data_IF_892662144711
#
_entry.id   IF_892662144711
#
_cell.length_a   1.000
_cell.length_b   1.000
_cell.length_c   1.000
_cell.angle_alpha   90.00
_cell.angle_beta   90.00
_cell.angle_gamma   90.00
#
_symmetry.space_group_name_H-M   'P 1'
#
loop_
_entity.id
_entity.type
_entity.pdbx_description
1 polymer ?
#
# COMPACT_ATOMS: atom_id res chain seq x y z
N UNK A 1 17.46 -6.22 8.39
CA UNK A 1 16.58 -6.84 8.01
C UNK A 1 17.05 -6.81 6.74
N UNK A 2 16.53 -7.86 5.92
CA UNK A 2 16.89 -7.72 3.92
C UNK A 2 15.28 -7.65 3.44
N UNK A 3 16.13 -6.35 2.70
CA UNK A 3 15.08 -5.53 1.41
C UNK A 3 15.39 -6.24 0.17
N UNK A 4 13.87 -5.83 -0.33
CA UNK A 4 14.31 -6.22 -1.90
C UNK A 4 13.40 -5.15 -2.42
N UNK A 5 13.78 -4.26 -3.79
CA UNK A 5 13.33 -3.65 -4.89
C UNK A 5 13.52 -3.90 -6.61
N UNK A 6 12.25 -4.12 -6.92
CA UNK A 6 12.18 -3.97 -8.12
C UNK A 6 12.44 -3.29 -9.19
N UNK A 7 13.00 -2.76 -10.21
CA UNK A 7 13.60 -1.87 -11.36
C UNK A 7 13.45 -2.85 -12.37
N UNK A 8 13.65 -1.91 -13.44
CA UNK A 8 14.26 -1.99 -15.14
C UNK A 8 15.82 -2.13 -14.97
N UNK A 9 16.36 -1.40 -13.77
CA UNK A 9 17.99 -1.46 -13.77
C UNK A 9 18.22 -1.68 -12.23
N UNK A 10 19.87 -2.21 -12.26
CA UNK A 10 20.66 -2.20 -11.38
C UNK A 10 20.62 -1.21 -10.56
N UNK A 11 20.01 -1.02 -9.13
CA UNK A 11 20.40 0.44 -8.08
C UNK A 11 21.07 -0.06 -7.19
N UNK A 12 22.72 0.50 -6.92
CA UNK A 12 23.06 0.09 -5.93
C UNK A 12 23.18 0.95 -5.03
N UNK A 13 23.00 2.22 -4.95
CA UNK A 13 22.71 3.34 -4.29
C UNK A 13 21.87 4.69 -4.65
N UNK A 14 20.49 3.70 -3.74
CA UNK A 14 19.23 4.93 -4.05
C UNK A 14 19.50 6.15 -3.49
N UNK A 15 18.99 6.95 -4.71
CA UNK A 15 19.49 8.98 -4.14
C UNK A 15 18.08 9.40 -3.46
N UNK A 16 18.22 9.87 -2.21
CA UNK A 16 16.81 10.77 -1.29
C UNK A 16 16.41 11.49 -2.06
N UNK A 17 14.97 11.61 -2.08
CA UNK A 17 14.32 12.32 -3.14
C UNK A 17 14.29 12.16 -4.10
N UNK A 18 14.36 11.07 -4.42
CA UNK A 18 14.08 10.60 -6.19
C UNK A 18 12.64 9.55 -5.76
N UNK A 19 12.33 9.28 -7.01
CA UNK A 19 10.53 8.71 -7.18
C UNK A 19 9.81 9.90 -7.27
N UNK A 20 8.63 9.24 -7.83
CA UNK A 20 7.90 9.72 -8.26
C UNK A 20 6.86 10.15 -6.87
N UNK A 21 6.06 11.53 -6.72
CA UNK A 21 5.37 12.21 -5.99
C UNK A 21 4.32 11.41 -5.36
N UNK A 22 3.82 10.67 -6.18
CA UNK A 22 1.72 10.24 -6.15
C UNK A 22 2.46 8.65 -5.60
N UNK A 23 3.11 8.22 -4.92
CA UNK A 23 2.89 6.94 -4.66
C UNK A 23 2.54 6.54 -3.44
N UNK A 24 2.16 5.45 -2.81
CA UNK A 24 1.15 5.16 -1.75
C UNK A 24 1.52 5.58 -0.31
N UNK A 25 2.98 5.90 -0.09
CA UNK A 25 3.35 6.60 1.02
C UNK A 25 4.67 7.99 1.02
N UNK A 26 4.08 8.44 -0.34
CA UNK A 26 4.67 9.69 -1.11
C UNK A 26 5.83 9.39 -1.56
N UNK A 27 7.03 10.22 -1.21
CA UNK A 27 7.94 10.09 -2.23
C UNK A 27 8.72 9.36 -1.25
N UNK A 28 9.77 8.52 -1.71
CA UNK A 28 10.49 7.72 -0.96
C UNK A 28 11.19 6.17 -1.50
N UNK A 29 11.72 5.06 -1.19
CA UNK A 29 12.16 4.14 -1.81
C UNK A 29 11.66 3.32 -1.42
N UNK A 30 11.05 2.37 -2.32
CA UNK A 30 10.01 0.99 -2.11
C UNK A 30 10.25 -0.01 -2.27
N UNK A 31 10.23 -0.86 -1.04
CA UNK A 31 11.18 -2.11 -0.96
C UNK A 31 10.05 -3.14 -0.18
N UNK A 32 10.26 -4.78 -0.13
CA UNK A 32 9.60 -5.53 0.07
C UNK A 32 10.66 -6.51 1.08
N UNK A 33 10.37 -7.11 1.75
CA UNK A 33 10.90 -8.41 2.14
C UNK A 33 10.51 -9.75 2.07
N UNK A 34 9.51 -9.71 0.84
CA UNK A 34 9.38 -10.61 -0.05
C UNK A 34 10.23 -10.75 -1.61
N UNK A 35 11.08 -11.30 -1.87
CA UNK A 35 12.03 -11.05 -2.84
C UNK A 35 11.00 -11.60 -4.52
N UNK A 36 10.02 -12.92 -4.16
CA UNK A 36 8.94 -13.07 -5.31
C UNK A 36 8.29 -11.70 -5.63
N UNK A 37 7.44 -11.21 -4.64
CA UNK A 37 6.60 -9.86 -5.20
C UNK A 37 8.10 -8.91 -5.82
N UNK A 38 9.46 -8.81 -5.00
CA UNK A 38 10.14 -7.41 -5.70
C UNK A 38 10.32 -8.12 -7.39
N UNK A 39 10.65 -9.47 -7.71
CA UNK A 39 10.67 -9.96 -9.00
C UNK A 39 9.44 -9.74 -9.84
N UNK A 40 8.04 -9.69 -9.46
CA UNK A 40 7.00 -9.31 -10.00
C UNK A 40 7.00 -7.58 -10.05
N UNK A 41 7.49 -7.20 -9.14
CA UNK A 41 7.41 -5.31 -9.37
C UNK A 41 8.80 -4.94 -10.75
N UNK A 42 9.37 -5.75 -10.66
CA UNK A 42 10.87 -5.94 -11.88
C UNK A 42 10.30 -5.44 -12.75
N UNK A 43 9.28 -6.36 -13.52
CA UNK A 43 9.17 -6.89 -14.84
C UNK A 43 7.75 -6.18 -15.06
N UNK A 44 7.71 -5.98 -16.58
CA UNK A 44 6.52 -5.20 -17.47
C UNK A 44 5.69 -6.75 -18.22
N UNK A 45 5.46 -5.89 -18.88
CA UNK A 45 4.56 -6.88 -20.59
C UNK A 45 5.57 -7.58 -21.18
N UNK A 46 6.45 -6.87 -21.57
CA UNK A 46 7.73 -6.44 -23.06
C UNK A 46 8.75 -6.78 -22.21
N UNK A 47 9.58 -6.47 -20.89
CA UNK A 47 10.79 -6.30 -21.01
C UNK A 47 11.09 -6.75 -19.18
N UNK A 48 12.01 -7.34 -19.00
CA UNK A 48 13.09 -7.89 -17.85
C UNK A 48 12.99 -6.96 -16.79
N UNK A 49 13.78 -7.14 -15.84
CA UNK A 49 14.13 -6.54 -14.75
C UNK A 49 15.08 -6.95 -13.93
N UNK A 50 15.57 -6.28 -12.78
CA UNK A 50 16.54 -6.42 -11.55
C UNK A 50 15.60 -6.38 -10.37
N UNK A 51 16.06 -7.10 -9.69
CA UNK A 51 15.73 -7.38 -7.66
C UNK A 51 17.09 -6.71 -7.09
N UNK A 52 17.09 -5.45 -6.29
CA UNK A 52 18.33 -5.01 -5.55
C UNK A 52 18.00 -5.33 -4.41
N UNK A 53 18.97 -6.01 -3.99
CA UNK A 53 18.83 -6.32 -2.14
C UNK A 53 19.57 -5.52 -1.36
N UNK A 54 19.24 -5.49 -0.61
CA UNK A 54 19.65 -4.19 0.67
C UNK A 54 19.41 -5.17 2.21
N UNK A 55 20.74 -5.01 2.82
CA UNK A 55 20.56 -5.02 3.84
C UNK A 55 20.56 -3.41 4.98
N UNK A 56 19.29 -3.45 5.74
CA UNK A 56 19.48 -2.32 6.59
C UNK A 56 19.32 -2.70 8.59
N UNK A 57 19.81 -1.90 9.42
CA UNK A 57 19.31 -1.95 10.18
C UNK A 57 18.90 -0.98 10.54
N UNK A 58 17.70 -1.74 11.72
CA UNK A 58 16.46 -0.92 11.62
C UNK A 58 16.34 -0.33 13.40
N UNK A 59 17.54 -1.14 14.15
CA UNK A 59 17.93 -0.71 15.63
C UNK A 59 17.58 0.56 16.15
N UNK A 60 18.13 1.74 15.20
CA UNK A 60 18.11 3.02 15.11
C UNK A 60 17.46 3.76 14.00
N UNK A 61 15.97 3.05 13.72
CA UNK A 61 15.27 3.74 12.73
C UNK A 61 14.11 3.54 13.30
N UNK A 62 13.50 4.49 13.32
CA UNK A 62 11.79 5.22 13.72
C UNK A 62 11.15 4.43 12.69
N UNK A 63 10.75 3.49 12.68
CA UNK A 63 9.65 2.62 11.71
C UNK A 63 8.33 2.40 12.16
N UNK A 64 7.35 3.20 11.17
CA UNK A 64 5.91 2.95 11.39
C UNK A 64 4.97 1.63 10.80
N UNK A 65 4.75 1.41 11.42
CA UNK A 65 3.86 -0.49 11.32
C UNK A 65 2.53 0.20 10.70
N UNK A 66 1.99 0.92 10.11
CA UNK A 66 0.91 0.72 9.96
C UNK A 66 -0.39 -0.28 9.70
N UNK A 67 0.09 -1.74 9.67
CA UNK A 67 -0.85 -2.39 9.82
C UNK A 67 -0.62 -3.51 10.85
N UNK A 68 -0.33 -2.58 12.06
CA UNK A 68 0.20 -3.16 13.63
C UNK A 68 -1.73 -2.73 13.88
N UNK A 69 -1.90 -3.26 15.14
CA UNK A 69 -3.03 -3.36 16.01
C UNK A 69 -3.15 -1.72 16.36
N UNK A 70 -2.63 -1.11 16.66
CA UNK A 70 -2.43 0.48 16.99
C UNK A 70 -3.56 1.46 16.06
N UNK A 71 -3.48 0.66 14.29
CA UNK A 71 -3.84 1.01 13.54
C UNK A 71 -4.91 0.46 12.82
N UNK A 72 -6.39 1.33 12.91
CA UNK A 72 -7.01 0.69 11.22
C UNK A 72 -6.94 0.72 9.73
N UNK A 73 -7.57 0.28 9.16
CA UNK A 73 -7.58 0.71 7.71
C UNK A 73 -7.65 2.25 7.08
N UNK A 74 -8.74 2.65 7.91
CA UNK A 74 -9.10 3.91 7.77
C UNK A 74 -7.45 5.15 8.00
N UNK A 75 -6.77 4.32 8.93
CA UNK A 75 -5.79 5.39 8.80
C UNK A 75 -4.81 4.78 7.57
N UNK A 76 -4.65 3.50 7.04
CA UNK A 76 -3.75 3.58 5.65
C UNK A 76 -4.40 4.31 4.51
N UNK A 77 -5.86 4.24 4.34
CA UNK A 77 -6.52 5.00 3.51
C UNK A 77 -6.30 6.12 3.58
N UNK A 78 -6.19 6.78 5.03
CA UNK A 78 -5.88 8.51 5.25
C UNK A 78 -4.24 8.83 4.56
N UNK A 79 -3.28 7.63 4.44
CA UNK A 79 -2.06 7.95 3.79
C UNK A 79 -2.13 7.83 2.45
N UNK A 80 -2.79 6.62 1.93
CA UNK A 80 -3.08 6.63 0.66
C UNK A 80 -3.68 7.77 -0.21
N UNK A 81 -5.05 8.33 0.66
CA UNK A 81 -5.51 9.71 0.11
C UNK A 81 -4.69 11.15 -0.61
N UNK A 82 -3.99 10.94 0.79
CA UNK A 82 -3.08 12.02 0.79
C UNK A 82 -1.92 11.94 -0.46
N UNK A 83 -1.53 11.05 -0.67
CA UNK A 83 -0.22 10.80 -1.45
C UNK A 83 -0.56 10.23 -3.20
N UNK A 84 -1.69 9.72 -3.21
CA UNK A 84 -2.15 9.45 -4.41
C UNK A 84 -3.30 10.15 -5.04
N UNK A 85 -2.84 10.22 -6.27
CA UNK A 85 -3.80 10.96 -6.76
C UNK A 85 -5.66 10.20 -7.39
N UNK A 86 -6.72 10.54 -6.88
CA UNK A 86 -7.96 10.08 -6.80
C UNK A 86 -8.64 10.92 -7.48
N UNK A 87 -9.55 10.63 -8.91
CA UNK A 87 -10.36 11.30 -9.53
C UNK A 87 -11.50 11.38 -8.24
N UNK A 88 -11.94 12.55 -7.48
CA UNK A 88 -13.24 12.04 -7.11
C UNK A 88 -14.25 13.02 -7.51
N UNK A 89 -15.49 12.01 -8.04
CA UNK A 89 -16.84 12.43 -8.98
C UNK A 89 -18.03 13.20 -8.38
N UNK A 90 -18.03 12.38 -7.30
CA UNK A 90 -19.12 12.53 -6.52
C UNK A 90 -19.15 13.53 -4.96
N UNK A 91 -20.29 14.41 -4.90
CA UNK A 91 -19.97 14.48 -3.35
C UNK A 91 -19.76 13.72 -2.45
N UNK A 92 -20.20 12.62 -2.27
CA UNK A 92 -20.15 11.61 -1.17
C UNK A 92 -18.40 11.47 -1.41
N UNK A 93 -17.59 11.46 -1.87
CA UNK A 93 -16.23 10.69 -2.21
C UNK A 93 -15.44 11.72 -1.83
N UNK A 94 -15.34 13.19 -2.24
CA UNK A 94 -15.25 14.46 -1.58
C UNK A 94 -15.29 14.89 -0.02
N UNK A 95 -16.66 14.18 0.59
CA UNK A 95 -16.72 14.19 2.10
C UNK A 95 -16.11 13.43 2.55
N UNK A 96 -16.06 12.13 1.90
CA UNK A 96 -15.57 10.99 2.72
C UNK A 96 -13.61 10.81 2.73
N UNK A 97 -12.98 11.94 1.38
CA UNK A 97 -11.97 11.96 1.92
C UNK A 97 -11.36 13.09 2.53
N UNK A 98 -12.33 13.94 2.72
CA UNK A 98 -11.95 15.02 4.04
C UNK A 98 -11.85 14.25 5.40
N UNK A 99 -13.35 13.69 5.49
CA UNK A 99 -13.79 13.24 6.68
C UNK A 99 -12.27 12.36 7.00
N UNK A 100 -11.89 11.47 6.03
CA UNK A 100 -10.63 10.40 6.51
C UNK A 100 -9.76 11.28 6.75
N UNK A 101 -9.21 12.13 5.76
CA UNK A 101 -8.26 13.31 5.96
C UNK A 101 -8.09 13.35 7.84
N UNK A 102 -9.29 14.66 7.84
CA UNK A 102 -9.25 15.13 8.93
C UNK A 102 -9.57 14.20 10.41
N UNK A 103 -9.61 12.88 10.54
CA UNK A 103 -9.84 12.05 11.85
C UNK A 103 -8.94 11.07 11.23
N UNK A 104 -8.38 10.45 10.41
CA UNK A 104 -8.04 9.38 10.64
C UNK A 104 -6.08 9.15 10.06
N UNK A 105 -5.69 10.83 9.65
CA UNK A 105 -4.49 10.95 9.45
C UNK A 105 -3.38 10.82 10.80
N UNK A 106 -2.11 10.67 10.04
CA UNK A 106 -0.99 10.22 10.92
C UNK A 106 -0.03 10.87 10.35
N UNK A 107 1.03 11.89 11.20
CA UNK A 107 1.94 12.49 10.90
C UNK A 107 3.21 11.56 10.96
N UNK A 108 4.45 11.64 9.56
CA UNK A 108 5.23 10.95 9.03
C UNK A 108 6.39 11.84 9.53
N UNK A 109 6.34 13.33 10.49
CA UNK A 109 7.53 13.93 11.05
C UNK A 109 8.35 12.82 11.65
N UNK A 110 9.39 12.73 11.54
CA UNK A 110 10.11 12.07 12.77
C UNK A 110 10.53 10.75 11.63
N UNK A 111 9.60 9.68 11.42
CA UNK A 111 9.47 8.60 10.87
C UNK A 111 10.62 8.43 9.58
N UNK A 112 11.33 7.53 9.98
CA UNK A 112 12.65 6.90 8.90
C UNK A 112 12.01 5.70 7.28
N UNK A 113 11.11 4.85 8.28
CA UNK A 113 10.46 4.36 7.58
C UNK A 113 8.96 4.15 7.71
N UNK A 114 8.35 3.85 6.44
CA UNK A 114 7.00 3.29 6.70
C UNK A 114 6.68 1.99 5.98
N UNK A 115 6.43 1.26 7.15
CA UNK A 115 5.85 0.09 6.58
C UNK A 115 4.25 -0.47 6.50
N UNK A 116 3.69 -0.78 5.86
CA UNK A 116 1.86 -1.13 5.14
C UNK A 116 1.93 -1.95 3.73
N UNK A 117 0.87 -2.14 3.67
CA UNK A 117 -0.02 -2.75 2.78
C UNK A 117 -0.08 -1.89 1.26
N UNK A 118 0.71 -2.47 0.25
CA UNK A 118 1.19 -1.70 -1.09
C UNK A 118 -0.57 -1.73 -1.92
N UNK A 119 -1.09 -0.31 -2.36
CA UNK A 119 -1.84 0.02 -3.16
C UNK A 119 -1.46 -0.23 -4.71
N UNK A 120 -1.86 -1.85 -5.39
CA UNK A 120 -1.72 -1.99 -6.69
C UNK A 120 -2.91 -1.49 -7.25
N UNK A 121 -3.04 -2.04 -8.70
CA UNK A 121 -4.59 -1.25 -9.33
C UNK A 121 -5.32 -2.00 -8.82
N UNK A 122 -5.57 -3.23 -8.57
CA UNK A 122 -6.89 -4.28 -7.54
C UNK A 122 -7.06 -2.88 -6.06
N UNK A 123 -5.56 -2.96 -5.32
CA UNK A 123 -6.19 -2.04 -3.98
C UNK A 123 -6.54 -0.39 -3.82
N UNK A 124 -5.91 0.23 -5.31
CA UNK A 124 -6.37 1.14 -5.78
C UNK A 124 -7.91 1.20 -6.08
N UNK A 125 -8.56 0.20 -6.36
CA UNK A 125 -9.83 0.21 -6.86
C UNK A 125 -10.83 -0.04 -5.36
N UNK A 126 -10.23 -0.96 -4.53
CA UNK A 126 -11.21 -1.07 -3.65
C UNK A 126 -10.94 0.14 -2.70
N UNK A 127 -9.90 1.07 -2.44
CA UNK A 127 -10.29 2.09 -1.76
C UNK A 127 -10.68 2.96 -2.53
N UNK A 128 -11.04 2.83 -3.46
CA UNK A 128 -12.41 3.81 -4.52
C UNK A 128 -13.10 3.42 -4.24
N UNK A 129 -13.98 2.33 -4.49
CA UNK A 129 -15.46 1.50 -4.36
C UNK A 129 -15.31 1.77 -2.33
N UNK A 130 -14.54 1.90 -1.18
CA UNK A 130 -15.06 2.00 -0.61
C UNK A 130 -15.24 3.51 0.04
N UNK A 131 -14.61 4.56 -0.81
CA UNK A 131 -14.55 6.18 -0.74
C UNK A 131 -16.23 6.20 -1.26
N UNK A 132 -16.55 6.05 -2.97
CA UNK A 132 -17.73 5.87 -3.54
C UNK A 132 -19.12 5.03 -2.54
N UNK A 133 -18.88 4.66 -1.28
CA UNK A 133 -19.77 4.24 -1.09
C UNK A 133 -20.30 2.85 -1.46
N UNK A 134 -19.67 1.83 -2.52
CA UNK A 134 -19.45 0.92 -2.66
C UNK A 134 -19.47 -0.54 -1.96
N UNK A 135 -18.76 -0.43 -1.23
CA UNK A 135 -18.04 -1.53 0.04
C UNK A 135 -18.10 -1.04 1.26
N UNK A 136 -18.65 -1.44 2.14
CA UNK A 136 -18.39 -1.35 3.48
C UNK A 136 -17.15 -1.46 3.73
N UNK A 137 -16.20 -1.27 5.60
CA UNK A 137 -15.11 -1.17 5.88
C UNK A 137 -14.90 -2.70 5.98
N UNK A 138 -15.57 -3.52 6.28
CA UNK A 138 -15.35 -4.74 6.48
C UNK A 138 -15.43 -5.32 5.42
N UNK A 139 -15.92 -5.35 4.33
CA UNK A 139 -15.26 -5.58 2.67
C UNK A 139 -14.36 -5.26 2.58
N UNK A 140 -14.16 -3.72 2.56
CA UNK A 140 -12.59 -3.49 2.04
C UNK A 140 -11.21 -4.35 3.09
N UNK A 141 -12.05 -4.35 4.55
CA UNK A 141 -10.85 -5.26 5.73
C UNK A 141 -10.41 -6.22 5.21
N UNK A 142 -11.67 -7.13 4.42
CA UNK A 142 -11.50 -8.76 3.82
C UNK A 142 -11.05 -8.67 2.59
N UNK A 143 -11.19 -8.18 1.39
CA UNK A 143 -10.55 -7.33 0.17
C UNK A 143 -9.42 -7.46 0.14
N UNK A 144 -8.70 -6.92 1.19
CA UNK A 144 -7.05 -6.75 1.71
C UNK A 144 -6.35 -7.78 2.13
N UNK A 145 -7.19 -8.44 2.91
CA UNK A 145 -6.40 -9.93 3.05
C UNK A 145 -6.27 -11.15 2.52
N UNK A 146 -7.61 -10.77 1.22
CA UNK A 146 -7.73 -11.67 0.41
C UNK A 146 -6.52 -12.08 -0.81
N UNK A 147 -6.09 -10.34 -1.25
CA UNK A 147 -5.24 -10.12 -1.80
C UNK A 147 -3.54 -10.78 -2.34
N UNK A 148 -3.64 -10.93 -0.62
CA UNK A 148 -1.99 -11.80 -0.80
C UNK A 148 -0.61 -10.64 -1.46
N UNK A 149 -1.18 -9.26 -1.49
CA UNK A 149 -0.48 -8.53 -2.57
C UNK A 149 0.46 -8.04 -1.84
N UNK A 150 0.62 -8.44 -0.79
CA UNK A 150 2.27 -7.63 -0.12
C UNK A 150 2.24 -6.74 0.96
N UNK A 151 3.26 -6.92 1.51
CA UNK A 151 3.25 -5.36 2.92
C UNK A 151 4.79 -4.95 1.58
N UNK A 152 4.75 -3.54 1.80
CA UNK A 152 6.28 -2.89 1.57
C UNK A 152 6.49 -1.75 2.10
N UNK A 153 7.92 -1.82 2.51
CA UNK A 153 8.44 -0.68 3.44
C UNK A 153 9.26 0.35 2.52
N UNK A 154 8.49 1.62 2.62
CA UNK A 154 8.94 3.06 2.18
C UNK A 154 10.08 3.85 2.71
N UNK A 155 11.42 3.89 2.22
CA UNK A 155 12.03 4.34 3.10
C UNK A 155 12.06 5.92 3.21
N UNK A 156 11.83 6.79 3.82
CA UNK A 156 11.44 8.37 3.69
C UNK A 156 12.62 9.05 4.11
N UNK A 157 13.50 9.13 5.22
CA UNK A 157 14.79 9.96 5.66
C UNK A 157 15.92 9.43 5.32
N UNK A 158 16.66 10.58 4.68
CA UNK A 158 18.24 10.70 5.16
C UNK A 158 19.03 9.17 5.61
N UNK A 159 18.57 9.43 7.21
CA UNK A 159 18.75 8.19 7.66
C UNK A 159 18.59 6.89 7.30
N UNK A 160 17.56 6.41 6.81
CA UNK A 160 17.19 5.92 6.12
C UNK A 160 17.39 4.93 5.08
N UNK A 161 17.74 5.84 4.28
CA UNK A 161 18.93 5.45 3.07
C UNK A 161 20.22 5.53 3.25
N UNK A 162 20.56 6.14 4.72
CA UNK A 162 21.90 6.12 5.16
C UNK A 162 22.55 4.60 5.18
N UNK A 163 20.99 4.12 6.26
CA UNK A 163 21.49 2.65 6.91
C UNK A 163 21.28 1.47 5.73
N UNK A 164 21.09 1.89 4.74
CA UNK A 164 20.48 1.21 3.59
C UNK A 164 21.84 0.41 2.92
N UNK A 165 22.17 -1.08 2.89
CA UNK A 165 23.21 -1.48 2.33
C UNK A 165 23.31 -2.35 1.12
N UNK A 166 23.63 -1.83 -0.27
CA UNK A 166 23.41 -2.73 -0.83
C UNK A 166 24.48 -4.00 -0.79
N UNK A 167 23.83 -5.32 -1.27
CA UNK A 167 23.95 -6.64 -1.00
C UNK A 167 24.14 -7.24 -2.65
N UNK A 168 23.81 -6.83 -3.49
CA UNK A 168 23.80 -7.52 -5.20
C UNK A 168 22.28 -7.23 -5.77
N UNK A 169 22.37 -7.98 -6.60
CA UNK A 169 21.15 -7.59 -7.45
C UNK A 169 20.46 -9.47 -8.31
N UNK A 170 19.25 -9.65 -8.37
CA UNK A 170 19.14 -10.71 -9.26
C UNK A 170 18.22 -10.72 -10.67
N UNK A 171 18.79 -10.78 -11.78
CA UNK A 171 18.16 -10.52 -13.20
C UNK A 171 16.77 -11.25 -12.94
N UNK A 172 15.46 -10.64 -13.27
CA UNK A 172 14.15 -11.24 -13.09
C UNK A 172 13.71 -11.37 -14.82
N UNK A 173 13.42 -12.54 -15.28
CA UNK A 173 12.77 -12.62 -16.49
C UNK A 173 11.30 -12.50 -16.81
N UNK A 174 10.95 -11.86 -17.58
CA UNK A 174 9.37 -11.34 -17.74
C UNK A 174 8.64 -12.67 -17.84
N UNK A 175 9.67 -13.57 -18.76
CA UNK A 175 8.20 -14.52 -19.32
C UNK A 175 8.35 -15.42 -18.04
N UNK A 176 8.86 -15.40 -16.76
CA UNK A 176 8.66 -15.80 -15.59
C UNK A 176 7.73 -15.33 -14.48
N UNK A 177 7.89 -13.91 -14.43
CA UNK A 177 7.82 -13.13 -13.56
C UNK A 177 6.48 -12.44 -13.64
N UNK A 178 6.45 -11.96 -15.12
CA UNK A 178 4.60 -11.58 -15.20
C UNK A 178 3.69 -11.79 -15.34
N UNK A 179 3.43 -13.65 -15.92
CA UNK A 179 2.58 -14.12 -15.76
C UNK A 179 2.37 -14.04 -14.48
N UNK A 180 3.11 -14.26 -13.26
CA UNK A 180 2.91 -14.78 -12.02
C UNK A 180 2.34 -13.62 -11.25
N UNK A 181 2.91 -12.30 -11.46
CA UNK A 181 2.13 -10.84 -11.44
C UNK A 181 0.69 -10.87 -11.69
N UNK A 182 0.45 -11.38 -13.55
CA UNK A 182 -0.92 -11.35 -13.76
C UNK A 182 -1.41 -11.84 -12.84
N UNK A 183 -1.23 -13.76 -12.75
CA UNK A 183 -2.06 -14.24 -11.54
C UNK A 183 -2.57 -14.09 -10.83
N UNK A 184 -1.27 -13.13 -9.66
CA UNK A 184 -1.49 -12.22 -8.34
C UNK A 184 -2.79 -11.65 -8.49
N UNK A 185 -2.88 -10.56 -9.49
CA UNK A 185 -3.57 -9.43 -9.65
C UNK A 185 -5.08 -10.36 -9.49
N UNK A 186 -5.04 -10.85 -10.94
CA UNK A 186 -6.35 -12.17 -11.52
C UNK A 186 -7.15 -12.85 -10.06
N UNK A 187 -5.95 -13.18 -9.05
CA UNK A 187 -6.63 -13.75 -7.66
C UNK A 187 -7.17 -12.78 -7.09
N UNK A 188 -6.05 -11.82 -6.56
CA UNK A 188 -7.22 -10.84 -6.02
C UNK A 188 -8.46 -10.17 -6.95
N UNK A 189 -8.18 -10.18 -7.71
CA UNK A 189 -9.70 -9.32 -8.56
C UNK A 189 -10.79 -10.63 -8.37
N UNK A 190 -10.60 -11.94 -8.10
CA UNK A 190 -11.58 -13.01 -8.22
C UNK A 190 -12.08 -12.97 -6.94
N UNK A 191 -11.46 -13.16 -5.37
CA UNK A 191 -11.21 -12.94 -4.24
C UNK A 191 -12.49 -12.06 -4.38
N UNK A 192 -12.12 -10.83 -4.90
CA UNK A 192 -13.17 -9.37 -4.42
C UNK A 192 -14.64 -9.63 -5.10
N UNK A 193 -14.55 -9.83 -6.56
CA UNK A 193 -16.00 -10.44 -6.99
C UNK A 193 -16.69 -11.39 -6.42
N UNK A 194 -15.91 -12.39 -6.02
CA UNK A 194 -16.60 -13.50 -4.91
C UNK A 194 -16.73 -13.05 -3.54
N UNK A 195 -16.27 -11.94 -2.69
CA UNK A 195 -17.08 -10.86 -1.81
C UNK A 195 -17.84 -10.15 -2.31
N UNK A 196 -17.96 -10.01 -3.55
CA UNK A 196 -19.00 -8.77 -3.48
C UNK A 196 -20.68 -9.28 -4.23
N UNK A 197 -20.63 -11.12 -4.44
CA UNK A 197 -21.84 -12.10 -4.13
C UNK A 197 -22.24 -12.16 -2.63
N UNK A 198 -21.93 -11.48 -1.83
CA UNK A 198 -22.08 -11.48 -0.11
C UNK A 198 -23.17 -11.01 -0.05
N UNK A 199 -23.99 -11.67 0.59
CA UNK A 199 -25.56 -10.93 0.82
C UNK A 199 -25.37 -9.63 1.72
N UNK A 200 -26.20 -8.58 1.67
CA UNK A 200 -25.62 -7.36 2.33
C UNK A 200 -25.89 -7.97 4.64
N UNK A 201 -25.03 -7.63 5.03
CA UNK A 201 -25.02 -7.77 6.00
C UNK A 201 -25.63 -6.50 6.99
N UNK A 202 -26.29 -6.54 8.09
CA UNK A 202 -27.22 -5.50 8.64
C UNK A 202 -25.83 -5.26 9.35
N UNK A 203 -25.58 -3.60 9.62
CA UNK A 203 -24.74 -3.33 10.51
C UNK A 203 -23.65 -2.65 9.92
N UNK A 204 -22.96 -3.50 8.21
CA UNK A 204 -21.62 -2.93 8.22
C UNK A 204 -21.67 -1.91 8.20
N UNK A 205 -20.40 -1.58 8.31
CA UNK A 205 -19.94 0.51 7.79
C UNK A 205 -19.48 1.08 6.74
N UNK A 206 -20.42 1.28 5.86
CA UNK A 206 -20.60 1.96 4.88
C UNK A 206 -19.71 3.41 5.21
N UNK A 207 -18.86 4.19 4.03
CA UNK A 207 -18.42 5.69 4.33
C UNK A 207 -19.60 6.85 4.82
N UNK A 208 -20.70 6.31 4.41
CA UNK A 208 -21.91 7.27 4.76
C UNK A 208 -21.83 7.19 6.22
N UNK A 209 -22.43 5.89 6.55
CA UNK A 209 -22.77 5.82 7.87
C UNK A 209 -21.42 6.32 9.01
N UNK A 210 -19.91 6.06 8.49
CA UNK A 210 -18.92 6.39 9.53
C UNK A 210 -19.09 7.79 9.22
N UNK A 211 -19.10 8.97 8.32
CA UNK A 211 -19.30 10.20 8.76
C UNK A 211 -20.33 10.58 8.91
N UNK A 212 -21.83 10.22 8.90
CA UNK A 212 -23.18 10.54 9.84
C UNK A 212 -23.20 10.42 10.87
N UNK A 213 -22.43 9.07 11.40
CA UNK A 213 -22.17 9.16 13.08
C UNK A 213 -20.92 9.62 13.67
N UNK A 214 -20.10 9.99 12.92
CA UNK A 214 -19.08 10.76 13.06
C UNK A 214 -17.47 9.71 13.62
N UNK A 215 -17.76 8.69 13.24
CA UNK A 215 -16.63 7.68 14.04
C UNK A 215 -15.18 8.09 13.58
N UNK A 216 -14.62 8.27 14.71
CA UNK A 216 -12.96 8.71 15.00
C UNK A 216 -11.86 7.17 15.20
N UNK A 217 -10.95 7.49 14.90
CA UNK A 217 -9.89 6.96 15.13
C UNK A 217 -9.99 5.79 16.42
N UNK A 218 -11.01 6.09 17.41
CA UNK A 218 -10.90 5.69 18.99
C UNK A 218 -12.55 5.04 19.20
N UNK A 219 -12.73 4.95 17.95
CA UNK A 219 -13.93 4.01 17.81
C UNK A 219 -13.75 2.68 17.58
N UNK A 220 -14.86 2.13 19.01
CA UNK A 220 -14.77 0.27 18.61
C UNK A 220 -14.87 -0.30 17.66
N UNK A 221 -15.73 0.13 17.00
CA UNK A 221 -16.67 -0.65 15.71
C UNK A 221 -15.50 -0.44 14.76
N UNK A 222 -14.21 0.08 14.16
CA UNK A 222 -13.38 0.41 13.00
C UNK A 222 -12.03 -0.31 13.60
#
# INVERSE_FOLDING_TARGET
MLLYHGSDHVIEKPEFGAGKKHNDYGKGFYCTENIELAKEWAVSEDADGYVNKYSIDTSKLEVLDINSDKYTMMHWLGILLKNRIFTLTTPLEREAKQYILDNFNISLDGIDIVKGYRADDSYFSYARDFISGVISYEQLSKAMRLGKLGEQYCLISKKAFAALEYTGSEYADFKEWYPRKMLRDMYARKGYRDMEKESYRRGELYISKIIDEEMKKDDLRI
#
